data_IF_922660740891
#
_entry.id   IF_922660740891
#
_cell.length_a   1.000
_cell.length_b   1.000
_cell.length_c   1.000
_cell.angle_alpha   90.00
_cell.angle_beta   90.00
_cell.angle_gamma   90.00
#
_symmetry.space_group_name_H-M   'P 1'
#
loop_
_entity.id
_entity.type
_entity.pdbx_description
1 polymer ?
#
# COMPACT_ATOMS: atom_id res chain seq x y z
N UNK A 1 55.89 -40.07 -2.93
CA UNK A 1 57.47 -40.28 -1.76
C UNK A 1 57.47 -38.72 -1.64
N UNK A 2 56.33 -38.05 -0.70
CA UNK A 2 55.85 -38.08 0.47
C UNK A 2 56.43 -37.77 1.65
N UNK A 3 56.10 -37.29 2.77
CA UNK A 3 54.85 -36.87 3.11
C UNK A 3 54.62 -35.44 3.76
N UNK A 4 53.73 -34.39 3.43
CA UNK A 4 53.65 -33.30 4.45
C UNK A 4 52.22 -32.99 4.52
N UNK A 5 51.78 -33.95 5.86
CA UNK A 5 50.57 -34.27 6.59
C UNK A 5 51.20 -34.78 7.66
N UNK A 6 51.41 -33.62 8.51
CA UNK A 6 51.53 -33.54 9.84
C UNK A 6 49.47 -33.52 10.05
N UNK A 7 48.95 -34.64 10.82
CA UNK A 7 47.89 -34.52 11.23
C UNK A 7 47.65 -33.70 12.23
N UNK A 8 46.80 -32.28 11.96
CA UNK A 8 46.01 -31.47 13.05
C UNK A 8 45.23 -32.60 13.94
N UNK A 9 46.29 -32.20 15.73
CA UNK A 9 46.44 -33.35 16.61
C UNK A 9 44.67 -32.95 16.64
N UNK A 10 44.28 -34.09 17.38
CA UNK A 10 42.30 -34.10 17.88
C UNK A 10 42.12 -33.42 18.38
N UNK A 11 42.84 -32.48 19.45
CA UNK A 11 42.51 -31.33 20.03
C UNK A 11 41.97 -29.96 19.36
N UNK A 12 42.43 -29.96 18.49
CA UNK A 12 41.90 -28.93 17.25
C UNK A 12 40.78 -29.00 17.24
N UNK A 13 40.22 -30.39 16.75
CA UNK A 13 39.03 -30.37 16.12
C UNK A 13 37.92 -30.41 17.38
N UNK A 14 38.25 -31.21 18.75
CA UNK A 14 37.54 -31.20 19.47
C UNK A 14 37.25 -29.14 19.92
N UNK A 15 38.22 -28.32 19.72
CA UNK A 15 37.99 -26.98 20.29
C UNK A 15 37.53 -26.47 18.90
N UNK A 16 37.17 -26.89 18.05
CA UNK A 16 36.44 -25.90 17.02
C UNK A 16 35.32 -26.39 17.21
N UNK A 17 34.91 -27.67 17.67
CA UNK A 17 33.94 -28.42 18.24
C UNK A 17 32.65 -27.69 19.20
N UNK A 18 33.86 -27.54 20.02
CA UNK A 18 33.21 -27.00 21.21
C UNK A 18 33.16 -25.15 21.39
N UNK A 19 33.76 -24.54 20.34
CA UNK A 19 33.54 -23.45 20.22
C UNK A 19 32.18 -23.31 18.95
N UNK A 20 31.55 -23.74 18.16
CA UNK A 20 30.23 -24.21 17.38
C UNK A 20 29.31 -24.60 18.65
N UNK A 21 29.89 -25.64 19.21
CA UNK A 21 28.03 -25.66 20.91
C UNK A 21 28.31 -24.23 21.59
N UNK A 22 29.30 -23.78 21.65
CA UNK A 22 28.86 -22.74 22.18
C UNK A 22 28.17 -21.46 21.56
N UNK A 23 28.91 -21.61 20.49
CA UNK A 23 28.04 -20.66 19.97
C UNK A 23 26.69 -20.94 19.79
N UNK A 24 26.10 -22.11 19.32
CA UNK A 24 24.81 -22.49 19.32
C UNK A 24 24.11 -22.32 20.46
N UNK A 25 24.88 -22.28 21.80
CA UNK A 25 24.06 -22.44 23.36
C UNK A 25 24.10 -20.85 23.16
N UNK A 26 24.74 -19.97 22.56
CA UNK A 26 24.76 -18.25 23.42
C UNK A 26 23.74 -17.72 22.25
N UNK A 27 23.50 -18.61 20.88
CA UNK A 27 22.28 -18.02 20.25
C UNK A 27 20.62 -17.91 20.84
N UNK A 28 20.72 -19.46 21.89
CA UNK A 28 19.13 -19.05 22.65
C UNK A 28 19.37 -18.54 23.87
N UNK A 29 19.69 -17.49 24.37
CA UNK A 29 19.70 -16.66 25.36
C UNK A 29 18.90 -15.50 24.97
N UNK A 30 17.69 -15.23 24.22
CA UNK A 30 17.64 -13.82 24.01
C UNK A 30 16.97 -13.77 25.55
N UNK A 31 17.50 -12.50 26.30
CA UNK A 31 16.88 -11.84 27.18
C UNK A 31 15.24 -11.61 26.82
N UNK A 32 14.39 -12.07 27.99
CA UNK A 32 13.16 -11.83 28.09
C UNK A 32 12.96 -10.23 28.12
N UNK A 33 12.69 -9.69 26.72
CA UNK A 33 12.66 -8.24 25.88
C UNK A 33 11.50 -8.39 27.14
N UNK A 34 11.32 -7.34 27.89
CA UNK A 34 10.36 -6.62 28.77
C UNK A 34 8.91 -6.46 27.98
N UNK A 35 8.08 -7.31 28.10
CA UNK A 35 6.62 -7.28 27.13
C UNK A 35 5.89 -5.76 27.45
N UNK A 36 6.98 -5.09 26.65
CA UNK A 36 5.81 -4.06 26.58
C UNK A 36 5.07 -4.53 25.72
N UNK A 37 3.73 -4.40 26.13
CA UNK A 37 2.11 -4.91 25.02
C UNK A 37 2.32 -4.74 23.69
N UNK A 38 1.73 -5.12 22.92
CA UNK A 38 1.29 -5.05 21.70
C UNK A 38 1.28 -3.47 21.47
N UNK A 39 1.94 -2.74 20.42
CA UNK A 39 1.73 -1.55 20.25
C UNK A 39 1.50 -1.29 18.69
N UNK A 40 0.70 -0.66 18.88
CA UNK A 40 0.08 0.25 17.13
C UNK A 40 0.04 1.80 16.99
N UNK A 41 0.14 2.07 15.73
CA UNK A 41 0.24 3.66 15.62
C UNK A 41 -1.22 4.10 15.69
N UNK A 42 -1.18 4.93 16.56
CA UNK A 42 -2.98 5.41 16.94
C UNK A 42 -3.38 7.12 16.40
N UNK A 43 -1.96 7.95 15.99
CA UNK A 43 -1.61 9.09 14.83
C UNK A 43 -1.23 9.32 14.13
N UNK A 44 -1.28 10.03 13.18
CA UNK A 44 -0.50 10.27 12.16
C UNK A 44 -1.10 12.02 11.91
N UNK A 45 0.29 12.74 11.77
CA UNK A 45 0.40 14.16 11.47
C UNK A 45 1.22 14.87 10.92
N UNK A 46 1.27 16.13 9.73
CA UNK A 46 2.57 16.46 9.39
C UNK A 46 1.80 17.26 7.86
N UNK A 47 2.75 17.32 7.40
CA UNK A 47 2.70 18.07 6.12
C UNK A 47 3.63 17.08 4.35
N UNK A 48 2.76 17.62 3.58
CA UNK A 48 3.41 16.92 2.10
C UNK A 48 3.12 17.89 1.05
N UNK A 49 4.30 18.55 0.76
CA UNK A 49 4.39 19.48 -0.27
C UNK A 49 4.31 18.32 -1.79
N UNK A 50 3.13 19.40 -2.25
CA UNK A 50 2.57 18.25 -4.02
C UNK A 50 3.41 18.86 -5.08
N UNK A 51 5.10 18.65 -4.35
CA UNK A 51 6.02 19.30 -5.58
C UNK A 51 5.90 18.90 -7.23
N UNK A 52 5.34 17.64 -7.09
CA UNK A 52 4.84 16.69 -8.41
C UNK A 52 4.10 17.01 -9.36
N UNK A 53 3.32 17.29 -10.31
CA UNK A 53 2.17 16.95 -11.00
C UNK A 53 1.18 16.08 -10.68
N UNK A 54 2.14 14.69 -10.43
CA UNK A 54 1.52 13.49 -10.41
C UNK A 54 0.50 13.42 -8.68
N UNK A 55 1.64 14.23 -7.50
CA UNK A 55 0.84 14.27 -6.39
C UNK A 55 -0.23 16.00 -6.71
N UNK A 56 -0.27 16.15 -7.47
CA UNK A 56 -1.56 17.03 -7.71
C UNK A 56 -2.57 16.72 -8.42
N UNK A 57 -2.45 15.85 -9.44
CA UNK A 57 -3.83 14.93 -9.88
C UNK A 57 -4.03 13.93 -8.94
N UNK A 58 -2.93 13.47 -8.43
CA UNK A 58 -3.73 12.40 -7.62
C UNK A 58 -5.00 12.90 -6.26
N UNK A 59 -5.20 14.23 -6.21
CA UNK A 59 -6.45 14.99 -5.09
C UNK A 59 -7.00 15.83 -5.88
N UNK A 60 -6.73 15.63 -7.62
CA UNK A 60 -7.87 16.26 -8.67
C UNK A 60 -7.28 17.81 -8.83
N UNK A 61 -6.58 18.08 -8.14
CA UNK A 61 -5.74 19.48 -8.41
C UNK A 61 -5.47 19.91 -9.98
N UNK A 62 -5.53 19.08 -10.71
CA UNK A 62 -4.87 19.73 -12.23
C UNK A 62 -4.98 20.85 -12.65
N UNK A 63 -6.11 21.79 -12.18
CA UNK A 63 -5.66 23.23 -12.95
C UNK A 63 -5.18 24.40 -12.00
N UNK A 64 -3.96 23.53 -10.94
CA UNK A 64 -3.11 24.46 -10.22
C UNK A 64 -2.03 24.12 -10.42
N UNK A 65 -0.94 24.97 -9.91
CA UNK A 65 0.26 24.96 -10.11
C UNK A 65 0.73 24.24 -9.14
N UNK A 66 2.06 23.58 -9.41
CA UNK A 66 3.08 22.24 -8.28
C UNK A 66 3.05 23.15 -7.23
N UNK A 67 3.28 22.53 -5.79
CA UNK A 67 4.18 22.77 -4.56
C UNK A 67 2.77 23.06 -3.69
N UNK A 68 1.55 22.73 -3.83
CA UNK A 68 0.07 23.33 -3.01
C UNK A 68 1.09 22.16 -1.45
N UNK A 69 0.34 22.60 -0.29
CA UNK A 69 0.58 21.92 0.79
C UNK A 69 -0.17 21.42 2.03
N UNK A 70 -0.18 20.33 1.49
CA UNK A 70 -1.55 19.79 2.62
C UNK A 70 -0.46 19.12 4.08
N UNK A 71 -1.78 19.83 4.85
CA UNK A 71 -1.61 19.29 6.42
C UNK A 71 -2.44 18.25 6.88
N UNK A 72 -1.89 17.39 7.46
CA UNK A 72 -2.71 16.23 7.63
C UNK A 72 -2.63 16.31 9.75
N UNK A 73 -3.89 15.57 10.30
CA UNK A 73 -4.20 15.22 11.42
C UNK A 73 -5.14 14.10 11.69
N UNK A 74 -4.36 12.96 11.45
CA UNK A 74 -4.96 11.26 11.02
C UNK A 74 -5.08 10.84 12.39
N UNK A 75 -6.27 10.01 13.08
CA UNK A 75 -6.68 9.27 13.94
C UNK A 75 -6.65 7.49 13.15
N UNK A 76 -5.79 7.06 13.58
CA UNK A 76 -5.38 5.22 13.56
C UNK A 76 -6.01 4.38 14.36
N UNK A 77 -6.62 3.44 14.27
CA UNK A 77 -7.35 2.33 14.84
C UNK A 77 -7.30 0.89 14.04
N UNK A 78 -7.21 -0.15 15.22
CA UNK A 78 -7.59 -1.04 14.30
C UNK A 78 -8.49 -1.81 14.67
N UNK A 79 -8.80 -2.48 13.29
CA UNK A 79 -10.54 -2.97 13.04
C UNK A 79 -10.20 -4.16 13.01
N UNK A 80 -11.36 -4.95 13.17
CA UNK A 80 -11.93 -6.37 12.71
C UNK A 80 -13.30 -6.30 12.05
N UNK A 81 -13.25 -7.15 11.06
CA UNK A 81 -14.45 -7.66 10.60
C UNK A 81 -15.92 -8.54 11.05
N UNK A 82 -17.15 -7.65 11.25
CA UNK A 82 -17.97 -8.52 11.85
C UNK A 82 -18.25 -9.73 11.22
N UNK A 83 -18.37 -10.12 9.87
CA UNK A 83 -18.70 -11.24 8.95
C UNK A 83 -17.28 -12.06 8.83
N UNK A 84 -16.12 -12.34 8.85
CA UNK A 84 -14.91 -12.88 9.00
C UNK A 84 -13.88 -12.28 9.86
N UNK A 85 -13.92 -13.89 10.30
CA UNK A 85 -13.04 -14.13 11.63
C UNK A 85 -11.96 -13.71 12.01
N UNK A 86 -10.92 -13.93 10.26
CA UNK A 86 -9.88 -13.86 10.18
C UNK A 86 -9.29 -12.58 9.59
N UNK A 87 -10.20 -11.46 9.31
CA UNK A 87 -10.24 -10.29 9.35
C UNK A 87 -10.10 -9.45 9.79
N UNK A 88 -8.49 -8.34 9.77
CA UNK A 88 -8.42 -7.37 10.83
C UNK A 88 -7.34 -6.46 10.14
N UNK A 89 -7.20 -5.54 10.11
CA UNK A 89 -6.83 -4.15 9.65
C UNK A 89 -6.47 -2.72 10.77
N UNK A 90 -7.00 -2.09 9.70
CA UNK A 90 -6.64 -0.39 10.29
C UNK A 90 -7.78 0.41 9.85
N UNK A 91 -8.22 1.56 10.56
CA UNK A 91 -8.97 2.81 10.26
C UNK A 91 -8.07 3.64 10.16
N UNK A 92 -8.18 4.57 9.30
CA UNK A 92 -7.36 6.34 9.23
C UNK A 92 -8.17 7.54 8.92
N UNK A 93 -8.33 7.97 9.98
CA UNK A 93 -9.82 9.28 9.61
C UNK A 93 -9.66 10.71 10.21
N UNK A 94 -9.36 11.76 9.16
CA UNK A 94 -8.95 13.06 10.16
C UNK A 94 -9.12 13.90 8.98
N UNK A 95 -9.06 15.47 9.25
CA UNK A 95 -8.68 15.94 8.44
C UNK A 95 -7.54 16.43 7.65
N UNK A 96 -7.62 17.02 6.34
CA UNK A 96 -6.43 17.42 5.73
C UNK A 96 -6.88 18.73 5.20
N UNK A 97 -5.72 19.63 5.17
CA UNK A 97 -6.11 21.13 4.68
C UNK A 97 -5.25 21.17 3.33
N UNK A 98 -5.37 21.53 2.68
CA UNK A 98 -4.48 22.28 1.32
C UNK A 98 -4.53 23.61 1.23
N UNK A 99 -3.13 24.22 1.48
CA UNK A 99 -2.88 26.28 1.74
C UNK A 99 -2.13 26.15 0.39
N UNK A 100 -1.68 27.19 0.06
CA UNK A 100 -1.09 27.26 -1.22
C UNK A 100 -0.92 27.07 -2.57
N UNK A 101 -2.62 27.01 -2.67
CA UNK A 101 -2.63 26.92 -4.09
C UNK A 101 -2.40 28.02 -4.96
N UNK A 102 -2.02 27.85 -6.34
CA UNK A 102 -1.84 28.94 -7.12
C UNK A 102 -2.46 28.65 -8.59
N UNK A 103 -2.93 29.57 -9.34
CA UNK A 103 -3.12 29.21 -10.70
C UNK A 103 -4.72 29.35 -10.89
N UNK A 104 -5.44 28.65 -9.70
CA UNK A 104 -7.18 27.93 -9.41
C UNK A 104 -7.49 28.95 -9.47
N UNK A 105 -9.05 29.16 -9.46
CA UNK A 105 -10.18 29.91 -8.25
C UNK A 105 -10.13 29.45 -7.09
N UNK A 106 -9.92 28.74 -6.44
CA UNK A 106 -9.50 28.70 -4.59
C UNK A 106 -8.07 28.30 -4.22
N UNK A 107 -8.08 29.41 -2.30
CA UNK A 107 -6.79 29.36 -2.03
C UNK A 107 -6.32 28.19 -1.26
N UNK A 108 -7.70 27.53 -0.58
CA UNK A 108 -7.14 26.57 0.47
C UNK A 108 -8.39 25.57 -0.09
N UNK A 109 -8.03 24.48 0.19
CA UNK A 109 -9.28 23.12 0.29
C UNK A 109 -9.12 22.50 1.61
N UNK A 110 -10.41 22.38 2.39
CA UNK A 110 -10.82 21.71 3.56
C UNK A 110 -11.12 20.58 3.16
N UNK A 111 -10.73 19.50 3.94
CA UNK A 111 -11.47 17.62 3.42
C UNK A 111 -10.82 16.97 4.76
N UNK A 112 -12.10 15.26 4.48
CA UNK A 112 -11.69 14.62 5.06
C UNK A 112 -11.18 13.59 4.40
N UNK A 113 -10.11 12.96 4.46
CA UNK A 113 -9.97 11.43 4.60
C UNK A 113 -10.68 10.20 5.23
N UNK A 114 -11.20 8.70 4.74
CA UNK A 114 -10.97 8.31 5.42
C UNK A 114 -10.91 6.87 4.63
N UNK A 115 -9.54 6.14 5.41
CA UNK A 115 -9.11 5.12 4.36
C UNK A 115 -9.21 3.62 5.38
N UNK A 116 -9.50 2.55 5.00
CA UNK A 116 -10.04 1.38 5.39
C UNK A 116 -8.72 0.46 5.00
N UNK A 117 -7.86 0.28 5.31
CA UNK A 117 -6.79 -1.01 4.73
C UNK A 117 -7.42 -2.78 5.51
N UNK A 118 -8.00 -3.78 5.40
CA UNK A 118 -8.03 -5.03 5.66
C UNK A 118 -7.65 -5.83 4.94
N UNK A 119 -6.87 -6.96 5.81
CA UNK A 119 -6.72 -8.28 5.76
C UNK A 119 -7.19 -9.27 5.99
N UNK A 120 -7.06 -10.22 4.80
CA UNK A 120 -7.46 -11.51 5.62
C UNK A 120 -6.61 -12.57 5.42
N UNK A 121 -6.40 -12.94 7.09
CA UNK A 121 -5.03 -13.70 7.14
C UNK A 121 -5.63 -15.66 6.77
N UNK A 122 -4.71 -16.47 6.84
CA UNK A 122 -4.71 -17.48 6.07
C UNK A 122 -3.66 -18.25 7.62
N UNK A 123 -3.14 -17.88 7.88
CA UNK A 123 -2.06 -18.62 9.37
C UNK A 123 -0.86 -18.30 8.89
N UNK A 124 -0.21 -18.19 9.58
CA UNK A 124 1.76 -18.17 9.49
C UNK A 124 1.96 -16.81 8.72
N UNK A 125 1.35 -16.53 8.65
CA UNK A 125 1.48 -14.56 8.49
C UNK A 125 1.45 -14.72 6.99
N UNK A 126 0.12 -15.53 6.42
CA UNK A 126 0.13 -15.52 5.27
C UNK A 126 -1.25 -14.95 5.00
N UNK A 127 -1.64 -14.06 3.81
CA UNK A 127 -2.66 -12.87 3.44
C UNK A 127 -3.07 -13.31 2.30
N UNK A 128 -3.87 -13.71 2.39
CA UNK A 128 -5.05 -13.96 0.99
C UNK A 128 -5.62 -13.25 0.23
N UNK A 129 -6.70 -11.95 0.99
CA UNK A 129 -7.08 -11.13 0.30
C UNK A 129 -6.89 -9.58 1.14
N UNK A 130 -6.97 -8.65 0.51
CA UNK A 130 -7.19 -7.77 1.37
C UNK A 130 -8.20 -6.77 0.64
N UNK A 131 -8.63 -5.55 1.51
CA UNK A 131 -9.38 -4.43 0.69
C UNK A 131 -8.61 -3.11 1.59
N UNK A 132 -8.54 -2.11 0.49
CA UNK A 132 -8.29 -0.93 0.54
C UNK A 132 -9.09 0.49 0.03
N UNK A 133 -10.18 0.67 1.06
CA UNK A 133 -10.80 1.88 0.71
C UNK A 133 -10.12 3.17 1.08
N UNK A 134 -10.37 4.14 0.02
CA UNK A 134 -10.23 5.23 0.62
C UNK A 134 -11.58 6.55 -0.20
N UNK A 135 -11.65 7.33 0.82
CA UNK A 135 -12.74 7.97 0.99
C UNK A 135 -12.22 9.63 0.67
N UNK A 136 -12.46 10.41 0.07
CA UNK A 136 -12.19 11.98 0.01
C UNK A 136 -13.62 12.52 0.07
N UNK A 137 -13.31 13.42 1.10
CA UNK A 137 -15.09 14.02 1.59
C UNK A 137 -14.37 15.52 1.53
N UNK A 138 -14.89 15.98 0.46
CA UNK A 138 -14.27 17.78 0.41
C UNK A 138 -15.23 18.58 0.79
N UNK A 139 -15.51 19.52 1.57
CA UNK A 139 -16.13 20.83 2.09
C UNK A 139 -16.36 21.29 0.67
N UNK A 140 -17.64 21.19 0.19
CA UNK A 140 -18.59 21.88 -0.80
C UNK A 140 -18.05 22.08 -1.72
N UNK A 141 -17.49 20.64 -2.37
CA UNK A 141 -17.52 19.94 -3.66
C UNK A 141 -17.74 18.58 -3.82
N UNK A 142 -17.32 17.84 -4.91
CA UNK A 142 -17.52 16.79 -5.29
C UNK A 142 -16.62 15.61 -4.40
N UNK A 143 -17.52 14.79 -3.67
CA UNK A 143 -16.58 13.90 -2.66
C UNK A 143 -16.15 12.35 -4.32
N UNK A 144 -14.99 11.65 -3.65
CA UNK A 144 -14.36 11.00 -4.42
C UNK A 144 -14.38 9.56 -3.31
N UNK A 145 -14.64 8.48 -4.29
CA UNK A 145 -14.56 6.64 -3.21
C UNK A 145 -13.34 5.56 -4.39
N UNK A 146 -12.78 5.86 -3.50
CA UNK A 146 -11.86 4.44 -4.30
C UNK A 146 -11.96 2.95 -2.89
N UNK A 147 -12.18 1.62 -4.34
CA UNK A 147 -12.23 1.00 -3.27
C UNK A 147 -11.40 -0.33 -3.96
N UNK A 148 -10.59 -1.10 -3.51
CA UNK A 148 -9.48 -2.00 -4.17
C UNK A 148 -9.77 -3.12 -3.38
N UNK A 149 -9.72 -4.17 -4.17
CA UNK A 149 -9.65 -5.83 -3.66
C UNK A 149 -8.10 -6.22 -4.55
N UNK A 150 -7.45 -7.08 -3.52
CA UNK A 150 -6.36 -7.84 -4.27
C UNK A 150 -6.64 -9.56 -3.45
N UNK A 151 -6.57 -10.12 -4.11
CA UNK A 151 -6.40 -11.58 -4.10
C UNK A 151 -5.06 -11.97 -4.14
N UNK A 152 -4.49 -12.60 -3.69
CA UNK A 152 -3.12 -13.28 -3.51
C UNK A 152 -3.36 -14.56 -3.76
N UNK A 153 -2.67 -15.04 -4.61
CA UNK A 153 -2.31 -16.67 -5.42
C UNK A 153 -1.25 -17.14 -6.05
N UNK A 154 0.01 -17.33 -5.39
CA UNK A 154 -0.10 -18.17 -3.79
C UNK A 154 -1.00 -16.50 -2.66
N UNK A 155 -0.80 -16.66 -1.65
CA UNK A 155 -0.65 -16.13 -0.56
C UNK A 155 0.32 -15.19 -0.43
N UNK A 156 -0.11 -14.43 0.07
CA UNK A 156 1.42 -13.58 0.18
C UNK A 156 1.82 -13.28 1.73
N UNK A 157 3.13 -13.70 2.21
CA UNK A 157 4.08 -13.96 3.20
C UNK A 157 4.32 -12.52 3.49
N UNK A 158 3.61 -12.03 4.82
CA UNK A 158 4.37 -10.45 5.64
C UNK A 158 4.23 -11.22 7.25
N UNK A 159 5.25 -11.89 7.48
CA UNK A 159 5.71 -12.02 8.89
C UNK A 159 5.60 -10.80 9.60
N UNK A 160 5.41 -11.15 11.36
CA UNK A 160 5.13 -10.48 12.41
C UNK A 160 6.93 -9.96 12.18
N UNK A 161 7.32 -8.85 12.56
CA UNK A 161 8.46 -8.16 12.80
C UNK A 161 9.44 -8.50 11.61
N UNK A 162 9.15 -8.06 10.71
CA UNK A 162 10.19 -8.46 9.25
C UNK A 162 11.10 -7.19 9.59
N UNK A 163 12.58 -7.71 9.54
CA UNK A 163 13.69 -6.92 9.45
C UNK A 163 13.26 -5.47 7.87
N UNK A 164 12.69 -4.30 8.00
CA UNK A 164 12.72 -3.90 6.81
C UNK A 164 13.89 -3.87 6.12
N UNK A 165 14.34 -4.43 5.65
CA UNK A 165 15.65 -4.30 4.42
C UNK A 165 15.17 -3.27 3.60
N UNK A 166 14.37 -2.19 3.37
CA UNK A 166 14.69 -1.21 2.77
C UNK A 166 15.29 -0.01 3.46
N UNK A 167 15.25 -0.33 4.94
CA UNK A 167 16.03 0.69 5.69
C UNK A 167 17.65 0.41 6.35
N UNK A 168 18.42 1.31 6.21
CA UNK A 168 19.46 0.97 6.72
C UNK A 168 19.95 2.36 7.72
N UNK A 169 19.79 1.99 9.29
CA UNK A 169 20.31 2.95 10.10
C UNK A 169 19.22 4.45 9.96
N UNK A 170 18.15 3.78 10.04
CA UNK A 170 16.75 5.08 9.77
C UNK A 170 16.45 5.69 8.40
N UNK A 171 17.73 5.25 7.18
CA UNK A 171 17.37 5.87 5.90
C UNK A 171 17.11 4.53 4.59
N UNK A 172 16.21 5.30 3.89
CA UNK A 172 15.77 3.95 2.67
C UNK A 172 17.24 3.98 2.28
N UNK A 173 17.63 2.55 2.04
CA UNK A 173 18.64 1.89 1.26
C UNK A 173 18.40 1.79 -0.36
N UNK A 174 17.00 1.91 -0.78
CA UNK A 174 16.47 2.00 -2.37
C UNK A 174 15.13 2.37 -2.23
N UNK A 175 15.12 3.31 -3.46
CA UNK A 175 14.09 4.01 -3.73
C UNK A 175 14.20 5.47 -3.49
N UNK A 176 12.88 6.32 -3.24
CA UNK A 176 12.98 7.63 -2.97
C UNK A 176 13.59 7.43 -1.54
N UNK A 177 14.40 8.75 -1.36
CA UNK A 177 15.04 9.16 -0.31
C UNK A 177 14.10 9.54 1.02
N UNK A 178 14.21 8.33 2.10
CA UNK A 178 13.66 8.80 3.44
C UNK A 178 14.09 8.51 4.83
N UNK A 179 14.29 9.43 5.66
CA UNK A 179 14.73 9.61 6.68
C UNK A 179 13.98 9.40 8.31
N UNK A 180 14.02 8.10 9.20
CA UNK A 180 13.50 7.90 9.77
C UNK A 180 13.87 8.36 11.54
N UNK A 181 13.90 9.40 11.86
CA UNK A 181 14.12 9.57 13.42
C UNK A 181 12.90 8.74 14.27
N UNK A 182 13.62 8.35 15.32
CA UNK A 182 12.89 7.82 16.35
C UNK A 182 12.95 8.95 17.43
N UNK A 183 11.61 9.08 17.69
CA UNK A 183 11.53 10.55 18.86
C UNK A 183 11.12 10.10 20.35
N UNK A 184 11.28 10.96 21.32
CA UNK A 184 11.06 10.82 22.54
C UNK A 184 9.56 10.21 22.99
N UNK A 185 9.10 9.26 23.53
CA UNK A 185 7.88 8.96 23.87
C UNK A 185 6.99 8.35 22.75
N UNK A 186 7.63 6.98 22.02
CA UNK A 186 7.59 6.17 20.97
C UNK A 186 6.72 6.50 19.65
N UNK A 187 6.76 8.22 19.09
CA UNK A 187 6.76 8.48 18.20
C UNK A 187 7.82 8.30 16.84
N UNK A 188 7.47 8.58 15.90
CA UNK A 188 8.62 8.03 14.02
C UNK A 188 8.48 9.36 13.72
N UNK A 189 9.47 10.17 13.50
CA UNK A 189 9.33 11.23 12.26
C UNK A 189 10.04 10.78 11.13
N UNK A 190 9.38 10.85 9.81
CA UNK A 190 9.23 10.44 8.64
C UNK A 190 9.46 11.36 7.96
N UNK A 191 10.80 11.78 7.09
CA UNK A 191 10.75 12.71 6.29
C UNK A 191 11.25 12.10 4.94
N UNK A 192 10.89 12.68 3.92
CA UNK A 192 11.48 12.11 2.34
C UNK A 192 11.01 13.10 1.23
N UNK A 193 10.90 13.04 0.26
CA UNK A 193 10.27 13.28 -0.83
C UNK A 193 9.61 12.16 -1.83
N UNK A 194 8.95 12.64 -2.53
CA UNK A 194 7.98 12.34 -3.69
C UNK A 194 8.68 11.48 -4.58
N UNK A 195 8.09 10.54 -5.12
CA UNK A 195 8.82 10.06 -6.02
C UNK A 195 8.88 11.19 -7.62
N UNK A 196 10.00 10.86 -8.19
CA UNK A 196 10.32 12.12 -9.54
C UNK A 196 10.37 13.14 -9.35
N UNK A 197 10.60 13.20 -8.40
CA UNK A 197 10.94 14.79 -8.07
C UNK A 197 12.18 15.27 -9.29
N UNK A 198 12.18 16.68 -9.26
CA UNK A 198 13.33 17.25 -10.30
C UNK A 198 14.83 16.99 -9.61
N UNK A 199 14.71 17.61 -8.26
CA UNK A 199 15.56 17.79 -7.20
C UNK A 199 16.19 16.81 -5.96
N UNK A 200 17.36 15.96 -5.68
CA UNK A 200 17.89 15.12 -4.72
C UNK A 200 17.32 16.30 -3.56
N UNK A 201 16.87 15.14 -3.00
CA UNK A 201 16.29 15.31 -1.22
C UNK A 201 17.40 15.70 -0.72
N UNK A 202 18.64 15.14 -0.32
CA UNK A 202 19.43 15.79 0.33
C UNK A 202 19.97 17.23 -0.44
N UNK A 203 20.22 17.86 -1.24
CA UNK A 203 20.37 19.26 -1.30
C UNK A 203 18.75 20.33 -1.32
N UNK A 204 17.81 19.66 -0.69
CA UNK A 204 16.55 20.50 -0.67
C UNK A 204 15.44 20.53 0.58
N UNK A 205 14.71 21.26 0.40
CA UNK A 205 13.89 20.44 1.59
C UNK A 205 13.05 19.49 1.41
N UNK A 206 13.24 18.73 2.21
CA UNK A 206 11.89 17.25 1.77
C UNK A 206 10.33 17.81 1.56
N UNK A 207 9.59 17.09 0.57
CA UNK A 207 8.24 17.17 0.46
C UNK A 207 7.03 16.26 1.25
N UNK A 208 7.69 15.52 2.20
CA UNK A 208 6.74 14.76 3.16
C UNK A 208 7.75 14.83 4.39
N UNK A 209 7.04 15.29 5.47
CA UNK A 209 7.27 15.34 6.83
C UNK A 209 5.84 14.82 7.81
N UNK A 210 5.94 13.75 8.12
CA UNK A 210 5.17 13.08 8.65
C UNK A 210 5.53 12.90 10.17
N UNK A 211 4.83 12.51 11.14
CA UNK A 211 5.17 11.80 12.69
C UNK A 211 3.65 10.75 12.90
N UNK A 212 3.98 9.48 12.77
CA UNK A 212 3.87 8.68 13.69
C UNK A 212 3.26 8.54 15.34
N UNK A 213 2.50 8.27 15.68
CA UNK A 213 2.64 7.77 17.80
C UNK A 213 2.31 6.40 17.22
N UNK A 214 2.95 5.83 18.45
CA UNK A 214 3.22 4.32 18.76
C UNK A 214 2.31 4.83 20.45
N UNK A 215 1.09 3.90 20.38
CA UNK A 215 0.71 3.71 21.56
C UNK A 215 0.58 2.19 21.94
N UNK A 216 -0.18 1.87 23.57
CA UNK A 216 0.02 0.30 23.01
C UNK A 216 -1.69 -0.36 22.82
N UNK A 217 -2.12 -1.39 22.06
CA UNK A 217 -2.88 -1.80 21.67
C UNK A 217 -4.17 -1.90 22.44
N UNK A 218 -4.92 -0.94 21.34
CA UNK A 218 -6.61 -0.38 22.00
C UNK A 218 -7.49 -1.68 21.21
N UNK A 219 -8.93 -1.92 21.71
CA UNK A 219 -9.58 -2.87 21.44
C UNK A 219 -10.21 -2.89 19.95
N UNK A 220 -10.05 -3.33 19.31
CA UNK A 220 -10.16 -2.94 17.33
C UNK A 220 -11.86 -2.61 17.29
N UNK A 221 -11.91 -1.45 16.43
CA UNK A 221 -13.70 -1.27 16.00
C UNK A 221 -14.07 -2.69 15.25
N UNK A 222 -14.88 -3.12 15.85
CA UNK A 222 -15.83 -3.91 14.79
C UNK A 222 -16.45 -2.87 13.49
N UNK A 223 -16.30 -3.06 12.36
CA UNK A 223 -17.11 -2.82 11.33
C UNK A 223 -17.82 -3.87 10.47
N UNK A 224 -18.51 -3.44 9.52
CA UNK A 224 -19.26 -4.15 8.20
C UNK A 224 -17.70 -5.00 7.86
N UNK A 225 -18.02 -5.94 6.77
CA UNK A 225 -17.33 -6.45 5.94
C UNK A 225 -17.53 -5.48 4.93
N UNK A 226 -15.90 -5.92 4.07
CA UNK A 226 -16.09 -4.47 2.71
C UNK A 226 -17.40 -5.70 1.71
N UNK A 227 -18.20 -4.24 0.70
CA UNK A 227 -18.85 -5.18 -0.52
C UNK A 227 -17.81 -5.79 -1.36
N UNK A 228 -18.68 -7.04 -1.30
CA UNK A 228 -18.71 -8.08 -2.23
C UNK A 228 -17.93 -7.55 -4.05
N UNK A 229 -17.57 -8.38 -4.74
CA UNK A 229 -16.91 -8.14 -5.96
C UNK A 229 -17.84 -9.12 -6.73
N UNK A 230 -18.58 -8.64 -7.50
CA UNK A 230 -19.53 -9.57 -8.76
C UNK A 230 -19.14 -9.32 -9.98
N UNK A 231 -19.16 -10.20 -10.90
CA UNK A 231 -19.01 -10.43 -12.38
C UNK A 231 -20.01 -9.67 -12.84
N UNK A 232 -19.95 -8.98 -13.76
CA UNK A 232 -21.04 -8.33 -14.45
C UNK A 232 -21.61 -8.84 -15.67
N UNK A 233 -22.62 -9.35 -15.89
CA UNK A 233 -22.99 -10.75 -16.71
C UNK A 233 -23.24 -9.51 -17.99
N UNK A 234 -22.57 -10.39 -19.66
CA UNK A 234 -23.44 -9.87 -20.82
C UNK A 234 -22.72 -8.50 -20.87
N UNK A 235 -21.46 -8.17 -20.53
CA UNK A 235 -20.82 -6.84 -20.70
C UNK A 235 -19.75 -7.45 -22.42
N UNK A 236 -20.45 -6.37 -23.03
CA UNK A 236 -19.58 -6.45 -24.80
C UNK A 236 -18.63 -5.28 -24.68
N UNK A 237 -17.93 -4.91 -25.17
CA UNK A 237 -17.01 -3.96 -25.56
C UNK A 237 -17.78 -2.59 -26.18
N UNK A 238 -17.90 -1.67 -26.15
CA UNK A 238 -18.53 -0.13 -26.59
C UNK A 238 -17.58 0.57 -28.12
N UNK A 239 -15.74 -0.05 -27.84
CA UNK A 239 -15.56 0.57 -28.78
C UNK A 239 -14.74 2.03 -28.43
N UNK A 240 -15.58 2.25 -26.73
CA UNK A 240 -14.75 3.34 -26.77
C UNK A 240 -13.92 2.95 -25.36
N UNK A 241 -12.93 3.93 -25.13
CA UNK A 241 -11.80 3.53 -24.09
C UNK A 241 -12.22 4.14 -22.64
N UNK A 242 -12.70 3.63 -22.05
CA UNK A 242 -12.92 3.65 -20.52
C UNK A 242 -11.62 4.54 -20.19
N UNK A 243 -11.88 6.08 -19.57
CA UNK A 243 -11.14 7.02 -18.58
C UNK A 243 -11.20 7.25 -17.23
N UNK A 244 -12.07 6.80 -16.64
CA UNK A 244 -12.33 7.38 -14.72
C UNK A 244 -11.54 6.08 -14.27
N UNK A 245 -10.78 5.21 -14.98
CA UNK A 245 -9.51 3.72 -14.46
C UNK A 245 -8.28 4.21 -14.93
N UNK A 246 -8.00 5.12 -15.95
CA UNK A 246 -6.69 5.73 -16.89
C UNK A 246 -5.84 5.00 -16.43
N UNK A 247 -5.50 6.19 -14.99
CA UNK A 247 -4.75 6.12 -14.65
C UNK A 247 -3.82 4.83 -13.80
N UNK A 248 -4.83 4.24 -13.50
CA UNK A 248 -4.60 2.52 -13.08
C UNK A 248 -3.64 1.67 -14.39
N UNK A 249 -4.55 1.58 -15.37
CA UNK A 249 -4.22 1.25 -16.45
C UNK A 249 -2.35 1.38 -16.81
N UNK A 250 -2.37 2.70 -16.90
CA UNK A 250 -0.82 3.65 -17.32
C UNK A 250 -0.10 2.73 -15.87
N UNK A 251 -0.19 2.39 -14.76
CA UNK A 251 0.53 1.49 -13.87
C UNK A 251 0.88 -0.38 -14.62
N UNK A 252 -0.02 -0.03 -15.42
CA UNK A 252 0.09 -1.78 -15.81
C UNK A 252 0.62 -2.03 -16.89
N UNK A 253 1.79 -2.77 -17.38
CA UNK A 253 1.80 -3.24 -19.02
C UNK A 253 1.13 -4.03 -19.99
N UNK A 254 -0.26 -3.10 -20.44
CA UNK A 254 -1.28 -3.52 -20.76
C UNK A 254 -0.75 -4.23 -22.47
N UNK A 255 -0.90 -4.88 -22.84
CA UNK A 255 -0.75 -5.46 -24.02
C UNK A 255 -1.80 -4.97 -25.03
N UNK A 256 -2.09 -6.08 -25.93
CA UNK A 256 -2.95 -5.79 -27.11
C UNK A 256 -4.50 -6.06 -26.71
N UNK A 257 -5.36 -5.05 -27.13
CA UNK A 257 -7.44 -5.26 -26.81
C UNK A 257 -7.65 -6.74 -27.15
N UNK A 258 -8.38 -7.06 -26.03
CA UNK A 258 -9.29 -8.89 -26.64
C UNK A 258 -10.57 -8.67 -26.61
N UNK A 259 -11.22 -9.57 -26.97
CA UNK A 259 -12.66 -9.46 -27.31
C UNK A 259 -13.46 -10.55 -25.78
N UNK A 260 -12.33 -10.77 -24.82
CA UNK A 260 -12.74 -11.66 -23.55
C UNK A 260 -12.80 -10.39 -22.40
N UNK A 261 -14.05 -10.00 -22.19
CA UNK A 261 -14.22 -9.24 -21.15
C UNK A 261 -14.77 -9.94 -19.71
N UNK A 262 -13.92 -9.67 -18.78
CA UNK A 262 -14.51 -9.91 -17.29
C UNK A 262 -14.19 -8.51 -16.57
N UNK A 263 -15.60 -8.38 -16.07
CA UNK A 263 -15.91 -6.87 -15.86
C UNK A 263 -16.08 -7.27 -14.47
N UNK A 264 -15.41 -7.00 -13.20
CA UNK A 264 -15.82 -7.09 -12.10
C UNK A 264 -16.22 -5.91 -11.39
N UNK A 265 -17.04 -5.37 -10.50
CA UNK A 265 -17.66 -4.53 -9.93
C UNK A 265 -18.41 -4.59 -8.28
N UNK A 266 -18.05 -3.58 -7.78
CA UNK A 266 -18.66 -4.01 -5.95
C UNK A 266 -19.85 -3.34 -5.76
N UNK A 267 -20.52 -2.78 -6.97
CA UNK A 267 -21.93 -2.56 -7.62
C UNK A 267 -22.48 -2.97 -8.95
N UNK A 268 -23.50 -3.58 -8.83
CA UNK A 268 -24.12 -4.24 -10.32
C UNK A 268 -24.64 -3.57 -11.16
N UNK A 269 -25.25 -1.79 -10.34
CA UNK A 269 -27.10 -1.27 -10.66
C UNK A 269 -26.55 -0.35 -11.77
N UNK A 270 -25.66 0.34 -12.85
CA UNK A 270 -25.60 1.13 -13.82
C UNK A 270 -25.33 0.61 -15.21
N UNK A 271 -26.28 1.26 -16.01
CA UNK A 271 -26.26 1.18 -16.93
C UNK A 271 -24.45 1.32 -17.61
N UNK A 272 -23.91 0.44 -18.82
CA UNK A 272 -22.26 0.72 -18.83
C UNK A 272 -22.36 1.42 -20.30
N UNK A 273 -21.90 2.92 -20.27
CA UNK A 273 -21.13 4.05 -20.82
C UNK A 273 -20.17 3.50 -21.85
N UNK A 274 -19.14 2.65 -21.16
CA UNK A 274 -17.65 2.26 -21.87
C UNK A 274 -17.40 1.00 -21.45
N UNK A 275 -16.62 -0.04 -22.30
CA UNK A 275 -16.50 -0.94 -21.82
C UNK A 275 -14.89 -1.90 -22.89
N UNK A 276 -14.15 -1.90 -22.45
CA UNK A 276 -12.99 -2.34 -23.17
C UNK A 276 -12.23 -3.37 -22.26
N UNK A 277 -11.03 -4.25 -22.87
CA UNK A 277 -10.42 -4.67 -22.34
C UNK A 277 -8.78 -5.33 -23.24
N UNK A 278 -7.91 -5.43 -22.48
CA UNK A 278 -6.51 -5.79 -22.82
C UNK A 278 -5.99 -7.08 -22.18
N UNK A 279 -5.49 -7.85 -22.76
CA UNK A 279 -4.52 -8.27 -22.46
C UNK A 279 -2.97 -8.37 -21.82
N UNK A 280 -2.97 -8.93 -20.36
CA UNK A 280 -1.87 -8.85 -19.64
C UNK A 280 -0.90 -9.95 -20.11
N UNK A 281 0.34 -9.57 -20.37
CA UNK A 281 2.08 -10.35 -19.90
C UNK A 281 2.09 -10.26 -18.87
N UNK A 282 2.25 -10.87 -17.89
CA UNK A 282 2.58 -10.87 -16.57
C UNK A 282 4.16 -11.85 -16.55
N UNK A 283 5.35 -11.52 -16.21
CA UNK A 283 6.24 -11.56 -15.90
C UNK A 283 6.61 -11.91 -14.63
N UNK A 284 5.90 -11.91 -13.91
CA UNK A 284 5.77 -11.81 -12.40
C UNK A 284 7.38 -11.03 -12.13
N UNK A 285 7.20 -10.40 -12.79
CA UNK A 285 8.78 -9.37 -12.39
C UNK A 285 8.58 -7.65 -11.63
N UNK A 286 7.61 -7.37 -11.85
CA UNK A 286 7.43 -6.18 -11.34
C UNK A 286 5.82 -5.69 -10.59
N UNK A 287 6.69 -5.88 -9.35
CA UNK A 287 5.53 -5.49 -8.32
C UNK A 287 5.04 -3.63 -8.00
N UNK A 288 3.83 -3.80 -7.83
CA UNK A 288 3.24 -2.68 -7.74
C UNK A 288 3.06 -2.13 -6.26
N UNK A 289 3.67 -1.11 -5.30
CA UNK A 289 3.72 -1.25 -4.26
C UNK A 289 3.08 0.44 -3.98
N UNK A 290 2.06 0.71 -4.47
CA UNK A 290 2.25 2.94 -3.86
C UNK A 290 2.36 3.18 -3.02
N UNK A 291 3.33 3.57 -2.56
CA UNK A 291 3.83 4.63 -1.34
C UNK A 291 4.18 3.60 0.24
N UNK A 292 4.77 2.59 0.02
CA UNK A 292 4.50 1.26 0.67
C UNK A 292 6.00 1.47 1.28
N UNK A 293 6.84 2.54 0.90
CA UNK A 293 7.80 2.67 2.01
C UNK A 293 7.77 3.48 2.51
N UNK A 294 6.83 4.44 2.04
CA UNK A 294 6.28 5.46 3.69
C UNK A 294 5.69 5.11 4.35
N UNK A 295 4.39 4.04 4.01
CA UNK A 295 3.81 3.17 5.21
C UNK A 295 4.48 2.36 6.06
N UNK A 296 5.48 1.64 5.45
CA UNK A 296 6.40 0.95 6.77
C UNK A 296 7.03 1.91 7.35
N UNK A 297 7.83 2.79 6.71
CA UNK A 297 8.40 4.05 7.72
C UNK A 297 7.54 4.85 9.19
N UNK A 298 5.87 5.12 8.69
CA UNK A 298 5.60 5.26 9.44
C UNK A 298 5.01 4.19 10.79
N UNK A 299 5.58 2.75 10.52
CA UNK A 299 5.01 2.06 11.20
C UNK A 299 2.86 1.32 10.64
N UNK A 300 3.13 1.66 9.13
CA UNK A 300 1.56 1.35 8.94
C UNK A 300 1.67 0.32 7.48
N UNK A 301 0.42 -0.66 7.75
CA UNK A 301 0.68 -1.43 6.83
C UNK A 301 0.60 -1.09 5.44
N UNK A 302 1.73 -1.94 4.19
CA UNK A 302 1.47 -1.68 3.10
C UNK A 302 0.98 -2.78 2.30
N UNK A 303 0.15 -2.20 0.85
CA UNK A 303 -0.01 -3.02 0.28
C UNK A 303 1.00 -3.30 -1.29
N UNK A 304 0.88 -4.57 -1.83
CA UNK A 304 1.90 -4.83 -2.96
C UNK A 304 0.88 -5.83 -4.21
N UNK A 305 1.03 -6.14 -5.10
CA UNK A 305 0.58 -6.93 -5.67
C UNK A 305 1.33 -6.93 -7.37
N UNK A 306 1.50 -8.03 -7.64
CA UNK A 306 2.57 -8.07 -8.61
C UNK A 306 1.70 -8.83 -9.85
N UNK A 307 1.55 -8.15 -11.09
CA UNK A 307 0.41 -8.14 -12.32
C UNK A 307 0.75 -9.92 -12.45
N UNK A 308 -0.33 -10.75 -12.35
CA UNK A 308 -0.25 -11.94 -13.41
C UNK A 308 -0.85 -12.32 -15.19
N UNK A 309 -0.39 -12.80 -15.52
CA UNK A 309 -1.55 -12.91 -16.77
C UNK A 309 -2.12 -13.20 -17.02
N UNK A 310 -3.15 -12.65 -18.15
CA UNK A 310 -4.48 -12.60 -17.56
C UNK A 310 -5.28 -11.45 -18.77
N UNK A 311 -6.60 -10.72 -18.66
CA UNK A 311 -6.99 -9.65 -19.32
C UNK A 311 -7.41 -8.72 -17.99
N UNK A 312 -7.21 -7.64 -18.43
CA UNK A 312 -7.62 -6.79 -18.14
C UNK A 312 -8.59 -5.84 -18.60
N UNK A 313 -9.95 -5.78 -17.40
CA UNK A 313 -11.26 -5.13 -18.37
C UNK A 313 -11.57 -3.98 -17.12
N UNK A 314 -11.57 -2.95 -18.14
CA UNK A 314 -12.34 -1.65 -17.57
C UNK A 314 -13.59 -1.45 -18.16
N UNK A 315 -14.38 -1.40 -17.37
CA UNK A 315 -15.78 -0.55 -17.45
C UNK A 315 -16.48 0.94 -16.71
N UNK A 316 -17.49 1.35 -17.83
CA UNK A 316 -17.39 2.53 -17.09
C UNK A 316 -18.65 3.42 -17.19
N UNK A 317 -19.65 3.80 -15.96
CA UNK A 317 -20.84 4.46 -16.10
C UNK A 317 -20.82 5.62 -15.85
N UNK A 318 -21.91 6.50 -15.75
CA UNK A 318 -22.15 7.85 -15.55
C UNK A 318 -21.48 8.33 -14.21
N UNK A 319 -21.20 7.27 -13.02
CA UNK A 319 -20.45 8.06 -11.57
C UNK A 319 -19.50 7.10 -11.55
N UNK A 320 -19.12 5.75 -11.73
CA UNK A 320 -18.44 4.58 -11.56
C UNK A 320 -17.40 4.13 -12.36
N UNK A 321 -16.04 4.39 -12.14
CA UNK A 321 -15.25 3.31 -13.43
C UNK A 321 -15.02 2.12 -12.41
N UNK A 322 -14.94 0.91 -13.26
CA UNK A 322 -14.40 -0.41 -12.55
C UNK A 322 -13.92 -0.74 -13.18
N UNK A 323 -12.46 -1.57 -12.48
CA UNK A 323 -11.81 -1.87 -13.26
C UNK A 323 -10.90 -3.25 -12.75
N UNK A 324 -10.91 -4.12 -13.64
CA UNK A 324 -10.45 -5.89 -12.80
C UNK A 324 -9.59 -6.55 -13.90
N UNK A 325 -8.33 -6.93 -12.90
CA UNK A 325 -7.77 -7.74 -13.45
C UNK A 325 -8.13 -9.77 -13.25
N UNK A 326 -8.45 -10.31 -14.54
CA UNK A 326 -8.93 -11.92 -14.08
C UNK A 326 -7.29 -12.52 -14.91
N UNK A 327 -6.80 -13.39 -13.97
CA UNK A 327 -5.88 -14.77 -14.63
C UNK A 327 -6.49 -15.45 -16.10
N UNK A 328 -5.36 -16.18 -16.35
CA UNK A 328 -6.03 -17.11 -17.18
C UNK A 328 -6.47 -18.00 -17.04
N UNK A 329 -6.80 -18.21 -15.58
CA UNK A 329 -7.69 -19.73 -14.74
C UNK A 329 -9.32 -18.74 -14.86
N UNK A 330 -9.69 -17.34 -14.90
CA UNK A 330 -11.01 -16.78 -14.87
C UNK A 330 -11.03 -16.44 -13.66
N UNK A 331 -9.98 -16.00 -12.59
CA UNK A 331 -10.20 -15.98 -11.30
C UNK A 331 -9.54 -14.16 -10.96
N UNK A 332 -10.67 -13.89 -10.18
CA UNK A 332 -10.21 -12.27 -10.01
C UNK A 332 -9.06 -12.26 -9.24
N UNK A 333 -7.98 -11.51 -9.67
CA UNK A 333 -6.53 -11.28 -8.69
C UNK A 333 -6.72 -9.46 -8.25
N UNK A 334 -7.33 -8.64 -8.99
CA UNK A 334 -7.35 -7.24 -8.63
C UNK A 334 -8.90 -6.74 -8.82
N UNK A 335 -9.54 -6.30 -8.36
CA UNK A 335 -10.61 -4.89 -8.60
C UNK A 335 -10.57 -3.70 -7.99
N UNK A 336 -10.75 -3.02 -8.59
CA UNK A 336 -10.74 -1.41 -8.76
C UNK A 336 -11.99 -0.90 -8.95
N UNK A 337 -12.42 0.07 -8.36
CA UNK A 337 -13.73 0.87 -8.03
C UNK A 337 -13.40 2.08 -7.85
N UNK A 338 -13.97 3.19 -8.83
CA UNK A 338 -13.71 4.55 -8.65
C UNK A 338 -15.03 5.17 -8.85
N UNK A 339 -15.57 5.91 -7.46
CA UNK A 339 -16.97 6.76 -7.94
C UNK A 339 -16.51 7.81 -7.79
N UNK A 340 -17.53 8.67 -7.91
CA UNK A 340 -17.70 10.23 -7.72
C UNK A 340 -18.86 10.73 -7.26
N UNK A 341 -19.39 11.58 -6.60
CA UNK A 341 -20.74 11.69 -5.74
C UNK A 341 -21.16 13.30 -5.75
#
# INVERSE_FOLDING_TARGET
>A
MDDLRKPFAPTAEWFVLGLVVLAILSIGIESESDSQGELEVTHLSGTIILSTRSSMNALGLDDYDRGAKATLDIQVQGVVSSQCVTCIGISMQGPVNITELMGGPISNIEANIAVLHLQEHVGDGLIAREWLSFHWDVTGEDDFTWDITIVHSPPMWQPEDRFNAGFSEGESRTGPWILIESMLGGAYNVQGCLPERSMPCLISQPDIELTSVIEPVKSPLSIPHPSTWTEIQNVSSTNETPSKTEQVRDLLNVGKPTLELHAWCNNDSQEIDAAFAWSIEGSGTTAVAPMSIYLEALALPSTSFTPVSGTWTEVESQNQGCASLVDDDGLLRIGISISEF
#
